data_IF_543672802171
#
_entry.id   IF_543672802171
#
_cell.length_a   1.000
_cell.length_b   1.000
_cell.length_c   1.000
_cell.angle_alpha   90.00
_cell.angle_beta   90.00
_cell.angle_gamma   90.00
#
_symmetry.space_group_name_H-M   'P 1'
#
loop_
_entity.id
_entity.type
_entity.pdbx_description
1 polymer ?
#
# COMPACT_ATOMS: atom_id res chain seq x y z
N UNK A 1 30.93 4.05 14.52
CA UNK A 1 31.67 3.20 13.63
C UNK A 1 31.38 3.07 12.38
N UNK A 2 32.37 3.86 11.65
CA UNK A 2 33.00 4.16 10.27
C UNK A 2 33.40 3.21 9.67
N UNK A 3 32.55 2.52 8.85
CA UNK A 3 33.13 1.75 7.73
C UNK A 3 34.18 2.39 7.02
N UNK A 4 35.32 2.16 6.88
CA UNK A 4 36.54 2.42 5.84
C UNK A 4 35.71 1.36 4.61
N UNK A 5 35.13 2.71 3.61
CA UNK A 5 35.59 1.70 1.98
C UNK A 5 37.50 2.00 1.86
N UNK A 6 37.71 0.53 1.66
CA UNK A 6 38.89 0.27 1.03
C UNK A 6 38.15 -0.03 -0.42
N UNK A 7 38.92 1.10 -1.18
CA UNK A 7 39.24 1.05 -2.45
C UNK A 7 39.65 -0.48 -3.24
N UNK A 8 39.26 -0.94 -3.63
CA UNK A 8 39.67 -2.58 -4.35
C UNK A 8 39.90 -1.64 -5.40
N UNK A 9 41.51 -1.77 -5.62
CA UNK A 9 41.99 -1.13 -6.62
C UNK A 9 41.77 -2.53 -7.64
N UNK A 10 41.37 -2.36 -9.60
CA UNK A 10 41.44 -3.29 -10.00
C UNK A 10 42.69 -3.54 -10.86
N UNK A 11 43.12 -4.07 -10.18
CA UNK A 11 44.77 -4.68 -11.07
C UNK A 11 44.15 -5.54 -11.79
N UNK A 12 44.22 -5.73 -13.00
CA UNK A 12 43.80 -6.52 -14.55
C UNK A 12 44.92 -7.60 -14.43
N UNK A 13 44.76 -8.79 -13.24
CA UNK A 13 44.91 -9.98 -13.33
C UNK A 13 44.02 -10.94 -14.06
N UNK A 14 44.18 -10.94 -15.55
CA UNK A 14 43.46 -11.79 -16.73
C UNK A 14 43.67 -13.68 -16.19
N UNK A 15 43.72 -14.08 -14.81
CA UNK A 15 43.29 -14.93 -14.70
C UNK A 15 41.87 -15.83 -15.33
N UNK A 16 41.82 -16.71 -15.44
CA UNK A 16 40.56 -17.00 -16.66
C UNK A 16 39.98 -17.68 -14.93
N UNK A 17 38.79 -16.62 -15.04
CA UNK A 17 37.89 -16.96 -14.10
C UNK A 17 36.89 -18.45 -14.81
N UNK A 18 37.20 -19.51 -13.85
CA UNK A 18 36.39 -21.01 -14.16
C UNK A 18 34.91 -20.49 -14.01
N UNK A 19 34.46 -21.05 -15.66
CA UNK A 19 32.71 -20.88 -15.30
C UNK A 19 32.26 -21.26 -14.34
N UNK A 20 32.70 -21.92 -13.46
CA UNK A 20 31.72 -22.85 -12.09
C UNK A 20 32.02 -22.07 -11.25
N UNK A 21 33.41 -20.82 -11.44
CA UNK A 21 33.51 -19.88 -10.18
C UNK A 21 32.41 -18.79 -10.32
N UNK A 22 31.98 -17.97 -11.76
CA UNK A 22 31.59 -17.32 -11.89
C UNK A 22 30.15 -17.94 -11.84
N UNK A 23 29.73 -18.97 -12.05
CA UNK A 23 28.18 -19.78 -11.60
C UNK A 23 28.27 -19.67 -10.36
N UNK A 24 29.17 -19.86 -9.41
CA UNK A 24 29.14 -19.97 -7.65
C UNK A 24 28.79 -18.05 -7.19
N UNK A 25 29.68 -17.43 -8.05
CA UNK A 25 29.15 -15.95 -7.38
C UNK A 25 28.03 -14.99 -7.85
N UNK A 26 27.37 -15.80 -9.16
CA UNK A 26 26.18 -15.35 -9.02
C UNK A 26 25.22 -16.28 -8.44
N UNK A 27 25.28 -17.17 -8.20
CA UNK A 27 24.55 -17.95 -7.53
C UNK A 27 24.44 -17.19 -5.85
N UNK A 28 25.11 -17.05 -5.45
CA UNK A 28 25.53 -16.88 -3.71
C UNK A 28 24.88 -15.16 -4.02
N UNK A 29 24.97 -14.34 -5.10
CA UNK A 29 24.28 -12.62 -5.22
C UNK A 29 23.15 -12.96 -5.30
N UNK A 30 22.79 -13.75 -6.34
CA UNK A 30 21.05 -14.37 -6.26
C UNK A 30 20.07 -14.39 -5.34
N UNK A 31 21.44 -15.28 -4.05
CA UNK A 31 20.42 -15.74 -2.59
C UNK A 31 20.22 -14.52 -1.71
N UNK A 32 21.36 -14.00 -2.57
CA UNK A 32 21.11 -12.29 -0.95
C UNK A 32 20.40 -11.38 -1.28
N UNK A 33 20.20 -11.35 -2.76
CA UNK A 33 18.89 -10.09 -3.65
C UNK A 33 17.78 -10.93 -3.53
N UNK A 34 17.51 -12.01 -2.77
CA UNK A 34 16.28 -12.53 -2.64
C UNK A 34 15.70 -11.79 -1.58
N UNK A 35 14.58 -10.93 -2.01
CA UNK A 35 13.86 -10.07 -0.96
C UNK A 35 13.35 -10.52 -0.05
N UNK A 36 13.90 -10.77 0.85
CA UNK A 36 13.57 -11.32 2.47
C UNK A 36 11.48 -10.79 2.35
N UNK A 37 10.97 -11.89 2.34
CA UNK A 37 9.65 -11.38 3.00
C UNK A 37 9.61 -10.64 3.96
N UNK A 38 9.17 -9.57 4.25
CA UNK A 38 8.99 -8.72 5.57
C UNK A 38 7.70 -8.53 5.72
N UNK A 39 7.49 -9.46 7.06
CA UNK A 39 6.15 -9.12 8.31
C UNK A 39 5.61 -7.93 7.65
N UNK A 40 4.72 -7.61 6.39
CA UNK A 40 3.59 -6.41 6.86
C UNK A 40 3.01 -6.05 7.80
N UNK A 41 4.01 -5.28 8.51
CA UNK A 41 3.61 -4.54 10.14
C UNK A 41 2.14 -4.13 9.45
N UNK A 42 1.34 -3.95 10.28
CA UNK A 42 0.11 -3.83 10.69
C UNK A 42 -0.16 -2.43 10.28
N UNK A 43 -0.73 -1.82 8.74
CA UNK A 43 -0.69 -0.38 8.99
C UNK A 43 -1.29 0.11 10.42
N UNK A 44 -1.13 0.51 11.11
CA UNK A 44 -2.02 1.26 11.84
C UNK A 44 -2.26 2.68 11.17
N UNK A 45 -3.62 2.84 11.13
CA UNK A 45 -3.73 4.07 10.48
C UNK A 45 -3.43 5.07 10.90
N UNK A 46 -2.76 5.79 10.11
CA UNK A 46 -1.95 7.17 9.78
C UNK A 46 -2.67 8.16 10.15
N UNK A 47 -4.35 8.25 10.22
CA UNK A 47 -5.56 8.82 10.21
C UNK A 47 -6.48 8.98 11.43
N UNK A 48 -5.63 9.99 12.25
CA UNK A 48 -6.03 9.94 13.42
C UNK A 48 -6.32 11.23 13.98
N UNK A 49 -7.63 12.01 13.85
CA UNK A 49 -8.22 13.51 14.83
C UNK A 49 -9.12 13.00 15.66
N UNK A 50 -9.66 13.89 16.62
CA UNK A 50 -9.68 13.72 17.69
C UNK A 50 -11.71 13.04 17.03
N UNK A 51 -12.28 13.52 16.55
CA UNK A 51 -13.61 12.58 15.92
C UNK A 51 -13.36 11.25 15.76
N UNK A 52 -12.18 10.78 15.10
CA UNK A 52 -12.16 8.80 15.12
C UNK A 52 -11.56 8.63 16.57
N UNK A 53 -10.73 9.23 17.39
CA UNK A 53 -10.34 8.86 18.76
C UNK A 53 -11.82 8.64 19.44
N UNK A 54 -12.55 9.90 19.29
CA UNK A 54 -13.61 9.86 20.16
C UNK A 54 -14.87 8.88 19.14
N UNK A 55 -15.11 8.58 18.85
CA UNK A 55 -15.52 7.61 17.82
C UNK A 55 -15.42 6.20 18.13
N UNK A 56 -14.10 5.95 18.25
CA UNK A 56 -13.77 4.90 18.88
C UNK A 56 -13.27 4.12 20.15
N UNK A 57 -13.27 5.63 20.83
CA UNK A 57 -13.79 4.85 22.29
C UNK A 57 -15.41 4.49 22.65
N UNK A 58 -16.01 5.09 22.11
CA UNK A 58 -17.42 4.89 22.22
C UNK A 58 -18.16 3.76 21.29
N UNK A 59 -17.38 3.10 20.06
CA UNK A 59 -17.07 1.39 19.78
C UNK A 59 -16.64 0.73 20.80
N UNK A 60 -15.56 0.31 21.25
CA UNK A 60 -14.91 -0.12 22.08
C UNK A 60 -15.95 0.24 23.47
N UNK A 61 -16.69 1.38 23.82
CA UNK A 61 -17.38 0.72 24.93
C UNK A 61 -18.80 0.12 24.66
N UNK A 62 -19.51 0.57 23.32
CA UNK A 62 -20.61 -0.25 23.26
C UNK A 62 -20.26 -1.66 22.70
N UNK A 63 -18.97 -1.99 22.29
CA UNK A 63 -18.55 -3.60 21.86
C UNK A 63 -18.11 -4.21 23.32
N UNK A 64 -17.60 -3.59 24.61
CA UNK A 64 -17.68 -4.09 25.79
C UNK A 64 -19.09 -4.37 26.53
N UNK A 65 -19.85 -3.71 25.81
CA UNK A 65 -21.61 -3.44 26.47
C UNK A 65 -21.95 -4.80 25.85
N UNK A 66 -21.73 -4.74 24.80
CA UNK A 66 -22.36 -6.05 24.18
C UNK A 66 -21.84 -7.06 24.19
N UNK A 67 -20.64 -7.29 24.50
CA UNK A 67 -20.07 -8.99 25.10
C UNK A 67 -20.88 -9.08 26.14
N UNK A 68 -20.84 -8.09 27.18
CA UNK A 68 -21.07 -8.43 29.10
C UNK A 68 -22.62 -8.70 28.76
N UNK A 69 -23.31 -8.21 28.09
CA UNK A 69 -24.86 -8.97 28.24
C UNK A 69 -24.95 -10.34 27.49
N UNK A 70 -23.86 -10.93 26.95
CA UNK A 70 -24.41 -12.04 26.35
C UNK A 70 -24.35 -12.25 24.98
N UNK A 71 -23.95 -11.25 24.05
CA UNK A 71 -23.83 -11.00 22.55
C UNK A 71 -25.32 -11.41 22.16
N UNK A 72 -25.95 -10.45 22.69
CA UNK A 72 -27.59 -10.32 22.10
C UNK A 72 -27.46 -10.04 20.86
N UNK A 73 -29.19 -11.16 20.20
CA UNK A 73 -29.08 -10.92 18.57
C UNK A 73 -29.97 -9.80 18.27
N UNK A 74 -30.61 -9.19 18.94
CA UNK A 74 -31.06 -8.01 18.72
C UNK A 74 -31.76 -7.07 20.12
N UNK A 75 -31.96 -6.71 19.91
CA UNK A 75 -32.03 -5.22 20.87
C UNK A 75 -30.95 -4.02 21.10
N UNK A 76 -31.98 -3.20 22.31
CA UNK A 76 -30.59 -1.80 22.19
C UNK A 76 -28.88 -2.03 22.18
N UNK A 77 -28.29 -2.97 22.59
CA UNK A 77 -27.04 -3.29 22.68
C UNK A 77 -26.20 -3.63 21.58
N UNK A 78 -27.31 -4.34 20.67
CA UNK A 78 -26.68 -4.75 19.19
C UNK A 78 -26.71 -3.21 18.62
N UNK A 79 -28.12 -2.66 18.54
CA UNK A 79 -28.05 -1.44 17.46
C UNK A 79 -26.90 -0.36 18.03
N UNK A 80 -26.84 -0.29 19.39
CA UNK A 80 -25.73 0.65 19.98
C UNK A 80 -24.50 0.31 19.46
N UNK A 81 -24.08 -1.33 18.98
CA UNK A 81 -22.90 -1.09 18.36
C UNK A 81 -22.86 -0.95 17.17
N UNK A 82 -23.97 -1.70 16.39
CA UNK A 82 -24.25 -1.37 15.15
C UNK A 82 -23.86 -0.05 14.72
N UNK A 83 -24.41 1.49 15.30
CA UNK A 83 -24.51 2.78 14.90
C UNK A 83 -23.46 3.34 15.60
N UNK A 84 -22.99 2.53 16.48
CA UNK A 84 -21.07 3.48 16.73
C UNK A 84 -20.20 2.69 16.09
N UNK A 85 -20.19 1.53 15.72
CA UNK A 85 -19.21 0.71 14.43
C UNK A 85 -19.49 1.67 12.91
N UNK A 86 -20.74 1.89 12.99
CA UNK A 86 -21.25 2.80 11.72
C UNK A 86 -20.72 4.27 11.31
N UNK A 87 -20.67 4.64 12.63
CA UNK A 87 -19.99 6.28 12.95
C UNK A 87 -18.38 6.50 12.86
N UNK A 88 -17.86 5.05 13.53
CA UNK A 88 -16.52 5.01 13.29
C UNK A 88 -15.94 5.24 12.00
N UNK A 89 -16.84 4.16 10.92
CA UNK A 89 -16.69 4.08 9.81
C UNK A 89 -16.41 5.18 8.96
N UNK A 90 -17.60 6.05 9.53
CA UNK A 90 -18.06 7.55 8.87
C UNK A 90 -16.97 8.11 9.20
N UNK A 91 -16.53 8.55 10.38
CA UNK A 91 -15.21 9.16 10.35
C UNK A 91 -13.93 9.31 9.86
N UNK A 92 -13.77 7.80 9.84
CA UNK A 92 -12.69 6.94 8.86
C UNK A 92 -12.54 7.37 7.33
N UNK A 93 -13.98 7.54 6.65
CA UNK A 93 -14.05 7.85 5.57
C UNK A 93 -13.70 9.33 5.02
N UNK A 94 -14.13 10.02 6.25
CA UNK A 94 -14.14 11.57 5.97
C UNK A 94 -12.64 12.02 6.41
N UNK A 95 -12.07 11.43 7.25
CA UNK A 95 -10.79 11.83 7.43
C UNK A 95 -10.00 11.75 6.25
N UNK A 96 -9.85 10.24 5.51
CA UNK A 96 -9.26 9.43 3.92
C UNK A 96 -9.84 10.44 2.70
N UNK A 97 -10.80 11.06 2.80
CA UNK A 97 -11.49 12.33 1.89
C UNK A 97 -10.84 13.25 1.63
N UNK A 98 -10.45 13.26 3.43
CA UNK A 98 -9.52 15.12 3.72
C UNK A 98 -8.51 14.62 2.98
N UNK A 99 -8.13 13.75 3.28
CA UNK A 99 -5.77 13.42 3.07
C UNK A 99 -5.98 13.35 1.64
N UNK A 100 -6.84 12.76 0.99
CA UNK A 100 -6.94 12.81 -0.58
C UNK A 100 -7.18 14.30 -1.05
N UNK A 101 -8.01 14.93 -0.68
CA UNK A 101 -8.12 16.67 -1.30
C UNK A 101 -6.24 17.21 -0.79
N UNK A 102 -6.26 17.16 0.66
CA UNK A 102 -4.80 18.25 0.88
C UNK A 102 -3.48 17.25 0.16
N UNK A 103 -3.69 15.71 -0.12
CA UNK A 103 -2.76 15.80 -1.37
C UNK A 103 -2.53 16.00 -2.74
N UNK A 104 -4.01 16.30 -3.13
CA UNK A 104 -3.95 16.57 -4.36
C UNK A 104 -3.95 17.79 -4.42
N UNK A 105 -4.30 19.20 -3.66
CA UNK A 105 -3.82 20.14 -3.50
C UNK A 105 -1.90 20.69 -3.24
N UNK A 106 -1.72 19.81 -2.33
CA UNK A 106 -0.09 19.63 -2.42
C UNK A 106 0.09 19.24 -3.91
N UNK A 107 -0.17 18.47 -4.62
CA UNK A 107 0.69 18.24 -5.94
C UNK A 107 0.42 19.53 -7.01
N UNK A 108 -0.94 19.68 -6.77
CA UNK A 108 -1.51 21.42 -7.60
C UNK A 108 -0.62 22.23 -7.47
N UNK A 109 0.09 22.51 -6.22
CA UNK A 109 0.78 23.39 -5.88
C UNK A 109 2.30 22.92 -6.00
N UNK A 110 2.53 21.62 -6.46
CA UNK A 110 3.60 21.52 -6.35
C UNK A 110 4.94 22.47 -7.21
N UNK A 111 5.81 23.08 -6.70
CA UNK A 111 6.59 23.56 -7.80
C UNK A 111 7.73 23.05 -8.56
N UNK A 112 8.15 23.07 -9.33
CA UNK A 112 9.49 23.01 -10.82
C UNK A 112 10.28 22.25 -9.82
N UNK A 113 11.01 21.03 -9.89
CA UNK A 113 11.39 19.94 -9.42
C UNK A 113 11.44 20.19 -7.71
N UNK A 114 10.65 19.78 -7.39
CA UNK A 114 10.12 19.41 -6.58
C UNK A 114 10.37 18.22 -6.18
N UNK A 115 11.44 17.23 -5.81
CA UNK A 115 11.75 15.95 -6.07
C UNK A 115 11.15 15.08 -4.77
N UNK A 116 10.16 16.08 -3.54
CA UNK A 116 10.06 15.38 -2.62
C UNK A 116 8.88 15.00 -2.82
N UNK A 117 7.59 15.50 -3.49
CA UNK A 117 6.25 15.29 -4.46
C UNK A 117 6.39 14.40 -5.17
N UNK A 118 7.40 14.48 -6.10
CA UNK A 118 7.37 13.51 -7.26
C UNK A 118 7.65 11.99 -6.65
N UNK A 119 8.74 11.86 -5.66
CA UNK A 119 8.80 10.56 -5.32
C UNK A 119 7.95 10.57 -4.09
N UNK A 120 6.61 11.34 -3.66
CA UNK A 120 5.80 11.66 -2.69
C UNK A 120 4.29 10.34 -3.93
N UNK A 121 4.31 10.56 -4.80
CA UNK A 121 3.18 9.97 -6.03
C UNK A 121 4.38 8.70 -6.52
N UNK A 122 5.13 8.76 -7.00
CA UNK A 122 5.98 7.84 -7.29
C UNK A 122 5.09 6.67 -6.21
N UNK A 123 5.61 7.08 -4.83
CA UNK A 123 5.47 5.58 -4.04
C UNK A 123 4.04 5.56 -3.79
N UNK A 124 3.25 6.31 -3.77
CA UNK A 124 1.84 6.44 -3.54
C UNK A 124 0.98 5.29 -5.24
N UNK A 125 1.58 5.80 -5.79
CA UNK A 125 0.99 4.95 -7.31
C UNK A 125 1.51 3.49 -7.00
N UNK A 126 2.77 2.81 -6.98
CA UNK A 126 3.54 1.64 -6.26
C UNK A 126 2.75 0.92 -5.40
N UNK A 127 1.75 1.92 -4.97
CA UNK A 127 0.73 0.89 -4.52
C UNK A 127 -0.42 0.42 -4.87
N UNK A 128 -0.42 -1.02 -5.31
CA UNK A 128 -1.14 -1.43 -7.04
C UNK A 128 -2.51 -0.64 -6.90
N UNK A 129 -2.82 0.22 -7.84
CA UNK A 129 -3.80 0.46 -8.54
C UNK A 129 -4.73 -0.82 -8.70
N UNK A 130 -5.65 -1.00 -8.42
CA UNK A 130 -6.86 -1.90 -8.34
C UNK A 130 -7.87 -1.13 -8.81
N UNK A 131 -7.44 -0.11 -9.94
CA UNK A 131 -8.30 0.17 -10.68
C UNK A 131 -9.06 -0.75 -11.86
N UNK A 132 -10.19 -0.85 -10.95
CA UNK A 132 -11.01 -2.00 -12.06
C UNK A 132 -11.53 -0.94 -13.59
N UNK A 133 -10.78 -1.50 -14.45
CA UNK A 133 -10.67 -1.37 -15.91
C UNK A 133 -12.80 -1.38 -16.13
N UNK A 134 -13.40 -0.45 -16.25
CA UNK A 134 -14.68 -0.83 -17.27
C UNK A 134 -15.00 -1.23 -18.39
N UNK A 135 -13.98 -0.54 -19.07
CA UNK A 135 -13.94 -0.19 -20.56
C UNK A 135 -12.27 -0.39 -21.09
N UNK A 136 -11.69 -1.21 -22.03
CA UNK A 136 -10.59 -0.76 -22.73
C UNK A 136 -10.86 -0.81 -24.00
N UNK A 137 -10.31 -0.31 -24.71
CA UNK A 137 -10.45 0.55 -26.22
C UNK A 137 -9.09 0.19 -27.18
N UNK A 138 -9.45 -1.02 -27.74
CA UNK A 138 -8.22 -1.28 -28.44
C UNK A 138 -8.53 -1.13 -29.98
N UNK A 139 -7.83 0.05 -31.10
CA UNK A 139 -8.00 0.94 -32.37
C UNK A 139 -9.73 0.90 -32.56
N UNK A 140 -10.24 0.27 -33.11
CA UNK A 140 -11.85 0.48 -33.48
C UNK A 140 -12.54 -0.61 -32.41
N UNK A 141 -12.26 -1.47 -31.56
CA UNK A 141 -12.83 -2.60 -30.62
C UNK A 141 -13.04 -2.12 -29.32
N UNK A 142 -14.17 -1.77 -28.78
CA UNK A 142 -14.31 -1.54 -27.33
C UNK A 142 -14.71 -2.75 -25.94
N UNK A 143 -13.79 -3.21 -25.21
CA UNK A 143 -14.08 -4.70 -24.42
C UNK A 143 -14.41 -3.86 -22.99
N UNK A 144 -15.66 -4.32 -22.34
CA UNK A 144 -16.33 -3.83 -21.69
C UNK A 144 -16.88 -4.80 -20.17
N UNK A 145 -16.36 -6.25 -20.63
CA UNK A 145 -16.19 -6.71 -19.41
C UNK A 145 -15.09 -7.46 -19.12
N UNK A 146 -15.06 -7.70 -17.86
CA UNK A 146 -13.62 -8.49 -17.35
C UNK A 146 -12.99 -9.13 -18.31
N UNK A 147 -13.85 -10.36 -18.88
CA UNK A 147 -12.46 -11.67 -19.40
C UNK A 147 -12.96 -11.27 -21.32
N UNK A 148 -13.27 -9.76 -21.95
CA UNK A 148 -12.96 -9.28 -22.51
C UNK A 148 -12.11 -8.35 -22.44
N UNK A 149 -12.00 -7.10 -21.89
CA UNK A 149 -10.88 -6.75 -21.53
C UNK A 149 -9.45 -7.32 -21.34
N UNK A 150 -9.59 -8.63 -21.08
CA UNK A 150 -8.22 -9.51 -20.93
C UNK A 150 -7.91 -10.05 -22.67
N UNK A 151 -8.94 -10.18 -23.12
CA UNK A 151 -8.29 -10.43 -24.54
C UNK A 151 -7.74 -9.49 -25.30
N UNK A 152 -8.90 -8.60 -25.22
CA UNK A 152 -7.98 -7.04 -25.37
C UNK A 152 -6.48 -6.81 -25.25
N UNK A 153 -5.95 -7.27 -24.28
CA UNK A 153 -4.68 -7.28 -23.86
C UNK A 153 -3.61 -8.22 -24.61
N UNK A 154 -4.50 -9.08 -25.10
CA UNK A 154 -4.14 -9.80 -25.46
C UNK A 154 -3.17 -9.59 -27.31
N UNK A 155 -4.21 -8.80 -28.24
CA UNK A 155 -4.00 -8.56 -29.21
C UNK A 155 -3.29 -7.32 -28.91
N UNK A 156 -2.52 -6.31 -28.08
CA UNK A 156 -2.19 -5.11 -28.43
C UNK A 156 -0.66 -5.73 -28.25
#
# INVERSE_FOLDING_TARGET
MKAKLEKISFEQNHEHIDTQTLMDILIEASQEVAPKRTKRKAKHMNIWNDEIAIALKSNKKALYEWKLNGKPQDGPFKDQKKSTKAKLRGAQRREIALQRNMNMEEIMNAQFRDSKTFYKLVNSYRKRPSVQIEELIVGDETYTTPENILEGWKTL
#
